data_IF_853299068415
#
_entry.id   IF_853299068415
#
_cell.length_a   1.000
_cell.length_b   1.000
_cell.length_c   1.000
_cell.angle_alpha   90.00
_cell.angle_beta   90.00
_cell.angle_gamma   90.00
#
_symmetry.space_group_name_H-M   'P 1'
#
loop_
_entity.id
_entity.type
_entity.pdbx_description
1 polymer ?
#
# COMPACT_ATOMS: atom_id res chain seq x y z
N UNK A 1 2.13 -16.77 12.99
CA UNK A 1 2.61 -15.09 13.46
C UNK A 1 1.96 -14.31 11.43
N UNK A 2 0.54 -13.56 11.31
CA UNK A 2 0.09 -13.02 10.83
C UNK A 2 0.54 -11.73 10.79
N UNK A 3 0.84 -11.26 8.89
CA UNK A 3 1.07 -9.94 8.56
C UNK A 3 0.01 -9.39 7.80
N UNK A 4 -0.62 -8.19 8.20
CA UNK A 4 -1.36 -7.29 7.64
C UNK A 4 -0.78 -6.70 6.92
N UNK A 5 -1.40 -6.47 5.77
CA UNK A 5 -0.88 -6.32 4.41
C UNK A 5 -2.11 -4.74 4.16
N UNK A 6 -1.89 -3.59 4.35
CA UNK A 6 -3.01 -2.54 4.37
C UNK A 6 -2.33 -1.73 2.72
N UNK A 7 -3.37 -1.72 1.66
CA UNK A 7 -3.04 -1.66 0.86
C UNK A 7 -3.76 0.09 0.32
N UNK A 8 -3.73 1.00 -0.16
CA UNK A 8 -3.64 2.92 -0.32
C UNK A 8 -3.62 3.00 -1.95
N UNK A 9 -3.27 1.91 -3.05
CA UNK A 9 -3.50 2.66 -4.05
C UNK A 9 -1.79 3.15 -4.27
N UNK A 10 -1.32 3.89 -5.21
CA UNK A 10 -0.24 4.88 -5.52
C UNK A 10 0.43 3.85 -6.97
N UNK A 11 1.08 4.24 -7.17
CA UNK A 11 1.71 3.55 -8.38
C UNK A 11 2.02 1.97 -8.07
N UNK A 12 2.53 1.48 -8.00
CA UNK A 12 2.50 -0.03 -7.16
C UNK A 12 1.03 -0.79 -8.21
N UNK A 13 -0.34 -0.08 -7.78
CA UNK A 13 -1.49 -0.67 -7.86
C UNK A 13 -2.27 -0.07 -9.47
N UNK A 14 -1.21 0.84 -9.54
CA UNK A 14 -2.17 1.77 -11.77
C UNK A 14 -2.18 0.89 -12.49
N UNK A 15 -2.90 1.00 -13.09
CA UNK A 15 -3.25 0.50 -14.25
C UNK A 15 -3.55 1.71 -15.69
N UNK A 16 -3.27 1.52 -16.76
CA UNK A 16 -3.20 2.16 -18.07
C UNK A 16 -4.63 1.98 -18.68
N UNK A 17 -5.23 3.36 -19.21
CA UNK A 17 -6.33 3.59 -19.90
C UNK A 17 -5.84 4.09 -21.22
N UNK A 18 -5.76 2.90 -22.49
CA UNK A 18 -6.04 3.33 -23.48
C UNK A 18 -6.61 4.29 -24.15
N UNK A 19 -8.15 4.48 -23.98
CA UNK A 19 -8.51 5.65 -24.17
C UNK A 19 -7.72 6.64 -24.29
N UNK A 20 -7.57 7.20 -23.06
CA UNK A 20 -7.43 8.83 -22.24
C UNK A 20 -5.86 8.51 -22.39
N UNK A 21 -4.72 7.53 -22.63
CA UNK A 21 -3.59 7.81 -22.24
C UNK A 21 -3.02 7.80 -20.95
N UNK A 22 -3.95 7.55 -19.22
CA UNK A 22 -3.94 8.14 -18.78
C UNK A 22 -3.92 7.04 -17.62
N UNK A 23 -3.20 7.28 -16.27
CA UNK A 23 -2.95 6.16 -15.72
C UNK A 23 -3.90 6.06 -14.16
N UNK A 24 -4.70 5.46 -13.95
CA UNK A 24 -5.88 5.16 -12.72
C UNK A 24 -5.19 4.17 -11.57
N UNK A 25 -5.95 4.05 -10.71
CA UNK A 25 -5.62 3.06 -9.33
C UNK A 25 -6.17 2.27 -9.46
N UNK A 26 -5.90 1.06 -9.38
CA UNK A 26 -6.44 -0.04 -10.09
C UNK A 26 -6.94 -1.17 -8.31
N UNK A 27 -7.02 -2.27 -8.86
CA UNK A 27 -7.16 -3.30 -7.87
C UNK A 27 -5.69 -3.36 -7.12
N UNK A 28 -5.74 -4.06 -6.03
CA UNK A 28 -4.37 -4.40 -5.30
C UNK A 28 -3.66 -5.28 -5.95
N UNK A 29 -2.40 -5.21 -6.84
CA UNK A 29 -1.69 -6.56 -7.08
C UNK A 29 -0.95 -7.29 -6.13
N UNK A 30 -0.58 -6.72 -4.49
CA UNK A 30 0.52 -7.28 -4.01
C UNK A 30 0.24 -8.81 -3.67
N UNK A 31 -1.12 -9.10 -3.26
CA UNK A 31 -0.84 -10.83 -3.89
C UNK A 31 -0.48 -11.96 -4.49
N UNK A 32 -0.59 -10.74 -5.87
CA UNK A 32 0.16 -11.65 -7.10
C UNK A 32 1.66 -11.81 -7.08
N UNK A 33 2.65 -10.53 -6.48
CA UNK A 33 3.48 -10.45 -6.25
C UNK A 33 4.11 -11.20 -4.97
N UNK A 34 3.69 -11.46 -4.38
CA UNK A 34 3.42 -12.53 -3.11
C UNK A 34 3.55 -13.78 -3.46
N UNK A 35 2.67 -14.04 -4.25
CA UNK A 35 2.92 -15.31 -4.85
C UNK A 35 3.89 -15.54 -6.15
N UNK A 36 4.05 -14.60 -6.98
CA UNK A 36 5.65 -14.49 -7.49
C UNK A 36 6.51 -14.81 -6.73
N UNK A 37 6.94 -14.40 -5.82
CA UNK A 37 7.78 -14.67 -4.67
C UNK A 37 8.25 -15.75 -3.92
N UNK A 38 6.55 -16.69 -4.05
CA UNK A 38 6.66 -18.04 -3.77
C UNK A 38 6.88 -17.50 -1.89
N UNK A 39 6.17 -16.78 -1.63
CA UNK A 39 6.45 -16.43 0.12
C UNK A 39 5.05 -17.35 0.72
N UNK A 40 5.56 -17.70 1.44
CA UNK A 40 5.40 -19.08 2.59
C UNK A 40 4.43 -18.12 3.98
N UNK A 41 4.95 -17.02 4.49
CA UNK A 41 4.86 -16.30 5.64
C UNK A 41 2.73 -15.77 5.63
N UNK A 42 2.03 -16.41 6.41
CA UNK A 42 1.02 -16.19 6.33
C UNK A 42 0.53 -14.69 6.46
N UNK A 43 -0.19 -14.35 5.79
CA UNK A 43 -0.73 -12.80 5.64
C UNK A 43 -2.04 -12.14 5.51
N UNK A 44 -2.60 -10.95 5.15
CA UNK A 44 -3.78 -10.66 4.96
C UNK A 44 -3.80 -9.49 4.27
N UNK A 45 -4.84 -9.31 3.35
CA UNK A 45 -4.66 -8.37 2.60
C UNK A 45 -5.79 -7.22 2.56
N UNK A 46 -5.56 -5.96 3.20
CA UNK A 46 -7.14 -5.27 3.24
C UNK A 46 -6.61 -3.87 2.07
N UNK A 47 -7.37 -3.40 1.70
CA UNK A 47 -7.89 -2.25 0.91
C UNK A 47 -8.01 -1.11 1.44
N UNK A 48 -7.49 -0.29 1.60
CA UNK A 48 -7.83 0.69 2.53
C UNK A 48 -8.19 2.12 1.72
N UNK A 49 -7.80 2.55 0.54
CA UNK A 49 -7.63 3.31 -0.45
C UNK A 49 -7.35 3.14 -1.57
N UNK A 50 -8.03 3.58 -2.30
CA UNK A 50 -7.52 3.37 -4.24
C UNK A 50 -6.95 4.65 -4.45
N UNK A 51 -5.89 5.51 -4.56
CA UNK A 51 -5.81 6.68 -4.95
C UNK A 51 -4.05 6.93 -5.01
N UNK A 52 -3.31 7.60 -5.47
CA UNK A 52 -2.08 8.24 -5.77
C UNK A 52 -2.07 8.69 -4.54
N UNK A 53 -0.66 8.75 -4.00
CA UNK A 53 -0.58 9.77 -2.70
C UNK A 53 -0.77 11.16 -2.68
N UNK A 54 0.07 11.82 -3.84
CA UNK A 54 -0.56 13.30 -4.18
C UNK A 54 -2.08 13.76 -3.77
N UNK A 55 -2.88 12.67 -3.80
CA UNK A 55 -4.45 13.28 -3.69
C UNK A 55 -4.96 12.61 -1.71
N UNK A 56 -3.50 12.34 -1.18
CA UNK A 56 -4.46 11.46 0.32
C UNK A 56 -4.54 12.68 0.82
N UNK A 57 -5.56 12.74 2.07
CA UNK A 57 -5.66 14.05 2.19
C UNK A 57 -5.56 13.43 4.00
N UNK A 58 -5.35 14.89 4.59
CA UNK A 58 -4.96 14.54 6.05
C UNK A 58 -6.19 13.75 6.74
N UNK A 59 -7.27 13.86 6.29
CA UNK A 59 -8.61 12.79 7.22
C UNK A 59 -8.41 11.36 6.45
N UNK A 60 -7.63 11.30 5.35
CA UNK A 60 -7.55 9.51 4.88
C UNK A 60 -6.37 9.21 5.67
N UNK A 61 -5.04 10.05 5.81
CA UNK A 61 -4.04 9.52 6.96
C UNK A 61 -4.48 8.67 8.33
N UNK A 62 -5.32 10.06 8.72
CA UNK A 62 -6.86 9.60 9.80
C UNK A 62 -7.15 7.96 9.84
N UNK A 63 -7.57 7.54 8.50
CA UNK A 63 -8.37 6.23 7.91
C UNK A 63 -7.23 5.63 8.32
N UNK A 64 -5.79 5.91 7.91
CA UNK A 64 -4.66 4.69 7.46
C UNK A 64 -4.41 4.18 9.26
N UNK A 65 -3.97 5.52 9.76
CA UNK A 65 -4.01 5.42 10.91
C UNK A 65 -4.89 4.38 11.99
N UNK A 66 -6.26 5.12 12.00
CA UNK A 66 -7.30 4.13 12.17
C UNK A 66 -6.85 2.47 11.99
N UNK A 67 -7.21 2.03 11.03
CA UNK A 67 -6.91 0.71 10.51
C UNK A 67 -5.61 0.03 11.03
N UNK A 68 -4.44 0.55 10.86
CA UNK A 68 -3.57 0.21 12.01
C UNK A 68 -3.18 -0.24 12.54
N UNK A 69 -4.18 1.10 14.25
CA UNK A 69 -4.49 0.12 15.46
C UNK A 69 -5.55 -0.61 15.52
N UNK A 70 -6.33 -0.76 14.85
CA UNK A 70 -7.49 -1.87 14.88
C UNK A 70 -6.94 -3.11 14.22
N UNK A 71 -6.07 -3.15 13.53
CA UNK A 71 -5.62 -4.46 13.26
C UNK A 71 -4.73 -5.10 14.70
N UNK A 72 -4.79 -6.80 14.32
CA UNK A 72 -5.19 -7.74 15.55
C UNK A 72 -3.36 -7.72 15.48
N UNK A 73 -2.82 -7.59 14.31
CA UNK A 73 -1.23 -8.14 13.65
C UNK A 73 -0.53 -7.17 14.55
N UNK A 74 0.73 -7.38 14.84
CA UNK A 74 1.36 -6.62 14.86
C UNK A 74 2.05 -5.77 14.44
N UNK A 75 2.62 -6.79 12.96
CA UNK A 75 3.44 -6.46 11.92
C UNK A 75 2.68 -6.09 10.90
N UNK A 76 2.71 -4.90 10.24
CA UNK A 76 1.44 -4.54 9.31
C UNK A 76 2.95 -3.59 8.13
N UNK A 77 2.63 -4.08 6.75
CA UNK A 77 2.75 -3.82 5.43
C UNK A 77 2.20 -2.71 4.96
N UNK A 78 2.13 -0.93 4.85
CA UNK A 78 1.00 -1.08 3.98
C UNK A 78 2.17 -0.30 2.55
N UNK A 79 1.45 -0.61 1.61
CA UNK A 79 1.59 -0.20 0.30
C UNK A 79 1.06 1.60 -0.14
N UNK A 80 2.11 1.88 -0.79
CA UNK A 80 1.51 3.91 -0.75
C UNK A 80 2.36 4.13 -1.92
N UNK A 81 1.85 5.69 -2.52
CA UNK A 81 2.18 6.08 -2.99
C UNK A 81 4.17 6.81 -2.59
N UNK A 82 4.95 7.13 -3.47
CA UNK A 82 5.99 7.54 -3.26
C UNK A 82 6.06 8.88 -2.93
N UNK A 83 5.20 9.69 -3.47
CA UNK A 83 5.40 11.47 -3.26
C UNK A 83 5.05 12.23 -2.02
N UNK A 84 3.82 10.98 -1.38
CA UNK A 84 4.00 11.44 0.67
C UNK A 84 3.86 10.45 1.36
N UNK A 85 4.66 9.31 0.81
CA UNK A 85 5.17 8.44 1.72
C UNK A 85 6.05 8.69 2.88
N UNK A 86 6.85 9.69 2.93
CA UNK A 86 7.24 9.97 4.31
C UNK A 86 6.33 10.78 5.48
N UNK A 87 5.28 11.73 4.74
CA UNK A 87 4.37 12.04 5.44
C UNK A 87 3.35 11.58 6.46
N UNK A 88 2.82 10.32 5.55
CA UNK A 88 2.19 9.24 6.24
C UNK A 88 2.98 8.53 7.27
N UNK A 89 4.23 8.44 7.19
CA UNK A 89 5.10 7.57 7.95
C UNK A 89 5.62 8.16 8.98
N UNK A 90 5.27 10.10 8.97
CA UNK A 90 5.81 10.74 10.23
C UNK A 90 4.02 10.46 10.98
N UNK A 91 3.18 10.90 10.45
CA UNK A 91 1.65 10.86 11.27
C UNK A 91 1.31 9.34 11.83
N UNK A 92 2.26 8.03 11.02
CA UNK A 92 1.97 6.76 12.24
C UNK A 92 3.27 6.67 13.24
N UNK A 93 4.09 7.38 13.29
CA UNK A 93 5.23 7.58 14.43
C UNK A 93 5.05 7.30 15.63
N UNK A 94 4.16 7.56 15.99
CA UNK A 94 3.55 7.42 18.04
C UNK A 94 2.28 6.40 17.76
N UNK A 95 2.35 5.32 17.01
CA UNK A 95 1.88 4.24 16.90
C UNK A 95 2.63 3.64 17.54
N UNK A 96 2.42 3.07 19.25
CA UNK A 96 2.65 2.49 19.71
C UNK A 96 2.57 0.28 19.46
N UNK A 97 3.23 -0.47 19.97
CA UNK A 97 3.37 -2.08 20.01
C UNK A 97 2.94 -2.48 18.22
N UNK A 98 3.56 -1.79 17.12
CA UNK A 98 3.24 -2.25 16.04
C UNK A 98 4.56 -2.14 15.60
N UNK A 99 4.98 -3.09 14.24
CA UNK A 99 6.08 -2.86 13.49
C UNK A 99 5.20 -2.23 12.31
N UNK A 100 5.88 -1.37 11.58
CA UNK A 100 4.96 -0.76 10.36
C UNK A 100 6.28 -0.76 9.10
N UNK A 101 6.14 -1.18 8.61
CA UNK A 101 7.26 -0.54 6.95
C UNK A 101 5.75 -0.16 5.78
N UNK A 102 6.27 0.75 5.63
CA UNK A 102 5.54 0.96 4.11
C UNK A 102 6.78 1.15 2.67
N UNK A 103 6.25 0.69 1.85
CA UNK A 103 6.80 0.71 0.89
C UNK A 103 5.30 0.77 -0.44
N UNK A 104 6.88 1.03 -1.66
CA UNK A 104 5.57 1.68 -2.78
C UNK A 104 6.88 1.11 -4.05
N UNK A 105 6.18 1.31 -5.61
CA UNK A 105 7.23 0.81 -6.50
C UNK A 105 6.92 2.15 -7.32
N UNK A 106 7.98 2.56 -8.18
CA UNK A 106 7.99 3.86 -9.27
C UNK A 106 7.27 2.96 -10.28
N UNK A 107 7.60 2.31 -10.40
CA UNK A 107 6.81 1.06 -12.05
C UNK A 107 5.09 0.63 -11.64
N UNK A 108 4.40 0.58 -12.36
CA UNK A 108 3.29 -0.52 -11.77
C UNK A 108 3.58 -1.20 -11.67
N UNK A 109 3.06 -2.78 -10.13
CA UNK A 109 3.17 -3.96 -10.63
C UNK A 109 3.27 -4.66 -11.99
N UNK A 110 1.59 -3.64 -12.81
CA UNK A 110 1.32 -4.59 -13.93
C UNK A 110 2.24 -4.71 -15.08
N UNK A 111 3.35 -3.75 -14.66
CA UNK A 111 4.43 -3.62 -15.86
C UNK A 111 5.38 -4.38 -15.94
N UNK A 112 5.94 -4.99 -17.27
CA UNK A 112 7.10 -5.96 -17.08
C UNK A 112 8.11 -5.83 -16.53
N UNK A 113 8.48 -4.87 -16.51
CA UNK A 113 9.61 -3.89 -16.23
C UNK A 113 9.55 -3.57 -14.44
N UNK A 114 8.58 -4.09 -13.67
CA UNK A 114 8.40 -3.37 -12.37
C UNK A 114 9.38 -3.34 -11.66
N UNK A 115 9.31 -2.06 -10.70
CA UNK A 115 10.44 -2.50 -9.01
C UNK A 115 9.28 -3.22 -7.85
N UNK A 116 8.34 -3.35 -7.88
CA UNK A 116 7.40 -3.87 -6.68
C UNK A 116 7.73 -4.61 -6.42
#
# INVERSE_FOLDING_TARGET
MRIAILTTGGTFDKIYFDANSEYSIGEPCISSILDEGNVMSDYRVQSILKKDSLDITQDEREIIKKSVIECEEERIIITHGTDTMVETAKFLEDVKEKTIVLTGAMQPARFKKTDA
#
